data_IF_864394702474
#
_entry.id   IF_864394702474
#
_cell.length_a   1.000
_cell.length_b   1.000
_cell.length_c   1.000
_cell.angle_alpha   90.00
_cell.angle_beta   90.00
_cell.angle_gamma   90.00
#
_symmetry.space_group_name_H-M   'P 1'
#
loop_
_entity.id
_entity.type
_entity.pdbx_description
1 polymer ?
#
# COMPACT_ATOMS: atom_id res chain seq x y z
N UNK A 1 -25.71 -12.34 41.29
CA UNK A 1 -24.58 -12.02 40.75
C UNK A 1 -23.31 -11.52 41.68
N UNK A 2 -21.92 -12.01 41.84
CA UNK A 2 -20.99 -11.71 42.51
C UNK A 2 -20.74 -10.65 42.25
N UNK A 3 -19.33 -8.99 42.86
CA UNK A 3 -18.82 -8.21 42.00
C UNK A 3 -17.59 -8.77 41.18
N UNK A 4 -16.93 -9.95 41.92
CA UNK A 4 -16.13 -10.99 40.88
C UNK A 4 -16.77 -11.76 39.62
N UNK A 5 -17.78 -12.36 39.39
CA UNK A 5 -18.40 -12.57 38.55
C UNK A 5 -18.68 -12.11 37.28
N UNK A 6 -19.28 -10.53 37.57
CA UNK A 6 -19.37 -9.39 36.98
C UNK A 6 -17.36 -8.55 36.04
N UNK A 7 -16.46 -8.64 37.19
CA UNK A 7 -15.36 -8.32 36.63
C UNK A 7 -14.72 -9.61 36.12
N UNK A 8 -14.93 -10.41 36.11
CA UNK A 8 -14.86 -11.86 35.27
C UNK A 8 -14.77 -11.27 33.88
N UNK A 9 -16.36 -11.34 33.54
CA UNK A 9 -17.53 -11.04 32.87
C UNK A 9 -16.64 -9.64 31.42
N UNK A 10 -16.38 -8.52 31.98
CA UNK A 10 -15.77 -7.65 31.60
C UNK A 10 -14.13 -7.61 31.14
N UNK A 11 -13.72 -8.80 31.93
CA UNK A 11 -12.23 -9.47 31.29
C UNK A 11 -12.20 -9.86 30.06
N UNK A 12 -13.18 -10.92 29.98
CA UNK A 12 -13.42 -11.72 29.31
C UNK A 12 -13.88 -10.80 27.84
N UNK A 13 -14.64 -9.91 27.74
CA UNK A 13 -15.17 -8.80 27.19
C UNK A 13 -14.29 -8.12 26.52
N UNK A 14 -13.25 -7.64 26.89
CA UNK A 14 -11.79 -6.73 26.75
C UNK A 14 -11.06 -7.35 25.89
N UNK A 15 -10.89 -9.05 26.71
CA UNK A 15 -10.22 -10.05 26.48
C UNK A 15 -10.38 -10.20 24.70
N UNK A 16 -11.67 -10.43 23.96
CA UNK A 16 -12.34 -10.70 23.04
C UNK A 16 -12.22 -9.70 22.31
N UNK A 17 -12.65 -8.54 22.27
CA UNK A 17 -12.12 -7.26 21.71
C UNK A 17 -10.51 -6.89 21.43
N UNK A 18 -9.74 -6.97 21.85
CA UNK A 18 -8.40 -7.30 22.01
C UNK A 18 -8.19 -7.98 20.85
N UNK A 19 -8.28 -9.45 20.75
CA UNK A 19 -7.67 -10.40 19.96
C UNK A 19 -8.45 -9.98 18.63
N UNK A 20 -10.04 -9.73 18.43
CA UNK A 20 -10.63 -8.64 17.06
C UNK A 20 -9.89 -7.93 16.64
N UNK A 21 -9.72 -6.92 17.32
CA UNK A 21 -9.16 -5.77 16.88
C UNK A 21 -7.26 -6.02 16.06
N UNK A 22 -7.05 -6.99 17.25
CA UNK A 22 -5.70 -7.26 16.48
C UNK A 22 -5.37 -8.44 15.27
N UNK A 23 -6.57 -9.04 14.70
CA UNK A 23 -6.75 -9.82 13.76
C UNK A 23 -7.12 -8.61 12.57
N UNK A 24 -7.53 -7.62 13.39
CA UNK A 24 -8.21 -6.69 12.54
C UNK A 24 -6.87 -5.85 11.22
N UNK A 25 -5.99 -6.04 12.14
CA UNK A 25 -4.64 -5.16 11.64
C UNK A 25 -4.00 -5.56 11.24
N UNK A 26 -3.99 -7.31 12.05
CA UNK A 26 -2.78 -8.03 10.98
C UNK A 26 -3.46 -8.77 9.23
N UNK A 27 -5.06 -8.44 9.41
CA UNK A 27 -5.47 -8.78 8.06
C UNK A 27 -5.35 -7.72 7.46
N UNK A 28 -5.28 -6.10 7.89
CA UNK A 28 -5.09 -4.98 7.28
C UNK A 28 -3.39 -4.89 6.59
N UNK A 29 -2.88 -5.36 6.93
CA UNK A 29 -1.21 -5.42 6.70
C UNK A 29 -0.94 -7.00 5.70
N UNK A 30 -1.48 -7.92 5.91
CA UNK A 30 -1.48 -9.23 4.83
C UNK A 30 -2.40 -8.63 3.61
N UNK A 31 -2.98 -7.67 3.59
CA UNK A 31 -3.86 -7.26 2.28
C UNK A 31 -2.99 -6.39 1.45
N UNK A 32 -2.12 -5.18 2.32
CA UNK A 32 -1.52 -4.38 1.85
C UNK A 32 0.28 -4.79 1.42
N UNK A 33 0.08 -5.75 1.83
CA UNK A 33 1.62 -7.20 1.56
C UNK A 33 0.93 -7.82 -0.08
N UNK A 34 -0.03 -8.20 -0.34
CA UNK A 34 -0.43 -8.32 -1.25
C UNK A 34 -0.91 -8.03 -2.47
N UNK A 35 -1.44 -6.53 -1.57
CA UNK A 35 -1.40 -5.69 -3.26
C UNK A 35 -0.34 -5.22 -3.67
N UNK A 36 1.22 -5.58 -2.64
CA UNK A 36 2.45 -4.70 -3.20
C UNK A 36 2.80 -6.11 -4.27
N UNK A 37 2.63 -7.57 -4.01
CA UNK A 37 3.41 -8.33 -4.34
C UNK A 37 2.36 -8.16 -6.10
N UNK A 38 1.12 -8.39 -5.75
CA UNK A 38 0.45 -8.36 -7.08
C UNK A 38 0.40 -6.95 -7.92
N UNK A 39 1.24 -5.87 -7.65
CA UNK A 39 1.47 -5.20 -8.39
C UNK A 39 3.03 -4.98 -8.70
N UNK A 40 3.52 -5.90 -8.26
CA UNK A 40 5.21 -6.07 -8.52
C UNK A 40 5.25 -7.52 -9.49
N UNK A 41 4.32 -8.31 -9.46
CA UNK A 41 3.83 -9.34 -10.73
C UNK A 41 3.25 -8.73 -11.90
N UNK A 42 2.38 -7.90 -11.54
CA UNK A 42 2.07 -6.70 -12.77
C UNK A 42 3.22 -6.21 -13.36
N UNK A 43 3.82 -5.12 -12.51
CA UNK A 43 5.18 -4.77 -13.27
C UNK A 43 5.98 -5.66 -14.06
N UNK A 44 6.44 -6.83 -13.19
CA UNK A 44 7.31 -8.09 -14.04
C UNK A 44 6.75 -8.87 -15.06
N UNK A 45 5.84 -8.93 -15.39
CA UNK A 45 4.83 -9.30 -16.42
C UNK A 45 4.76 -8.15 -17.53
N UNK A 46 4.95 -6.81 -17.37
CA UNK A 46 5.52 -5.89 -18.43
C UNK A 46 6.65 -5.43 -18.62
N UNK A 47 7.54 -6.43 -17.95
CA UNK A 47 9.01 -6.21 -18.32
C UNK A 47 9.20 -7.28 -18.91
N UNK A 48 9.05 -8.39 -18.75
CA UNK A 48 8.39 -9.65 -19.96
C UNK A 48 8.16 -9.18 -21.20
N UNK A 49 6.68 -8.82 -21.03
CA UNK A 49 6.61 -8.16 -22.02
C UNK A 49 7.41 -7.47 -23.13
N UNK A 50 8.35 -6.45 -22.35
CA UNK A 50 8.95 -5.18 -23.13
C UNK A 50 9.91 -6.51 -23.46
N UNK A 51 10.81 -7.23 -22.47
CA UNK A 51 11.90 -7.91 -23.33
C UNK A 51 11.52 -9.12 -24.36
N UNK A 52 10.45 -9.24 -24.58
CA UNK A 52 9.46 -10.78 -25.21
C UNK A 52 9.65 -9.51 -26.77
N UNK A 53 9.34 -7.80 -26.88
CA UNK A 53 8.84 -7.19 -27.74
C UNK A 53 10.47 -7.38 -28.49
N UNK A 54 11.60 -6.87 -27.27
CA UNK A 54 12.57 -6.53 -27.74
C UNK A 54 13.32 -7.73 -28.40
N UNK A 55 13.11 -8.89 -27.86
CA UNK A 55 14.25 -10.30 -28.82
C UNK A 55 13.07 -10.68 -30.19
N UNK A 56 11.99 -10.22 -30.51
CA UNK A 56 11.28 -10.05 -31.21
C UNK A 56 11.36 -9.22 -32.45
N UNK A 57 11.84 -8.27 -31.91
CA UNK A 57 12.02 -7.22 -32.91
C UNK A 57 13.12 -6.92 -33.31
N UNK A 58 14.58 -7.89 -32.28
CA UNK A 58 16.30 -8.13 -32.39
C UNK A 58 16.23 -8.86 -33.94
N UNK A 59 15.04 -9.83 -33.71
CA UNK A 59 15.07 -10.51 -35.13
C UNK A 59 14.47 -9.95 -35.86
N UNK A 60 13.23 -9.00 -35.91
CA UNK A 60 12.92 -8.45 -36.79
C UNK A 60 13.25 -6.90 -37.36
N UNK A 61 14.94 -7.08 -36.63
CA UNK A 61 15.37 -5.35 -37.58
C UNK A 61 16.00 -5.47 -38.82
N UNK A 62 15.41 -6.75 -39.84
CA UNK A 62 15.62 -6.07 -41.58
C UNK A 62 14.47 -5.43 -41.89
N UNK A 63 13.36 -5.22 -40.89
CA UNK A 63 12.03 -4.38 -41.47
C UNK A 63 11.12 -3.44 -40.35
N UNK A 64 11.69 -2.84 -40.06
CA UNK A 64 11.12 -1.41 -40.50
C UNK A 64 9.90 -0.90 -39.55
N UNK A 65 10.50 0.53 -38.35
CA UNK A 65 9.62 0.55 -37.14
C UNK A 65 8.23 0.56 -37.78
N UNK A 66 6.92 -0.37 -36.85
CA UNK A 66 5.95 -0.26 -36.70
C UNK A 66 5.21 -0.61 -35.40
N UNK A 67 4.41 0.36 -34.67
CA UNK A 67 3.39 0.65 -33.72
C UNK A 67 2.05 -0.51 -33.09
N UNK A 68 2.94 -1.49 -33.00
CA UNK A 68 2.15 -2.38 -33.03
C UNK A 68 2.55 -3.44 -31.93
N UNK A 69 1.66 -3.88 -31.31
CA UNK A 69 1.88 -4.42 -30.00
C UNK A 69 1.65 -6.37 -30.51
N UNK A 70 2.21 -7.45 -30.16
CA UNK A 70 2.10 -9.11 -30.49
C UNK A 70 1.53 -9.28 -29.20
N UNK A 71 0.13 -9.79 -29.68
CA UNK A 71 -0.78 -10.41 -28.01
C UNK A 71 -0.90 -12.01 -28.84
N UNK A 72 0.44 -13.36 -28.09
CA UNK A 72 0.15 -14.86 -28.04
C UNK A 72 -1.30 -14.87 -27.82
N UNK A 73 -1.83 -15.62 -28.61
CA UNK A 73 -2.97 -16.63 -27.78
C UNK A 73 -2.95 -18.11 -28.78
N UNK A 74 -2.48 -18.89 -27.61
CA UNK A 74 -1.92 -20.03 -28.01
C UNK A 74 -0.64 -20.26 -28.93
N UNK A 75 -0.97 -20.70 -30.05
CA UNK A 75 -0.36 -21.16 -31.51
C UNK A 75 -0.52 -19.63 -32.36
N UNK A 76 -1.03 -18.81 -32.15
CA UNK A 76 -1.33 -17.86 -32.86
C UNK A 76 -0.86 -16.32 -32.03
N UNK A 77 -0.13 -15.65 -33.02
CA UNK A 77 0.34 -14.26 -33.30
C UNK A 77 -0.62 -13.38 -33.58
N UNK A 78 -1.28 -12.16 -32.50
CA UNK A 78 -2.09 -11.62 -33.20
C UNK A 78 -1.69 -9.92 -32.77
N UNK A 79 -1.46 -9.57 -34.10
CA UNK A 79 -1.06 -7.56 -34.14
C UNK A 79 -2.20 -6.66 -33.43
N UNK A 80 -1.78 -6.34 -32.54
CA UNK A 80 -2.83 -5.33 -31.96
C UNK A 80 -2.31 -3.85 -32.08
N UNK A 81 -2.87 -3.03 -33.00
CA UNK A 81 -2.47 -1.62 -32.63
C UNK A 81 -2.17 -1.28 -31.18
N UNK A 82 -0.99 -0.68 -30.88
CA UNK A 82 -0.44 0.06 -29.65
C UNK A 82 -1.42 1.19 -29.14
N UNK A 83 -2.57 0.88 -27.95
CA UNK A 83 -3.44 1.87 -27.79
C UNK A 83 -2.52 3.44 -26.84
N UNK A 84 -2.40 4.65 -27.41
CA UNK A 84 -2.00 5.65 -26.89
C UNK A 84 -2.65 5.22 -25.42
N UNK A 85 -1.81 5.83 -24.58
CA UNK A 85 -1.75 5.88 -23.05
C UNK A 85 -2.76 6.96 -22.94
N UNK A 86 -4.11 7.12 -22.19
CA UNK A 86 -4.99 7.79 -23.00
C UNK A 86 -4.15 9.11 -21.55
N UNK A 87 -3.76 10.52 -22.10
CA UNK A 87 -3.30 11.42 -21.70
C UNK A 87 -4.60 12.31 -20.48
N UNK A 88 -4.23 12.24 -19.26
CA UNK A 88 -5.63 12.83 -18.28
C UNK A 88 -5.42 14.32 -19.01
N UNK A 89 -7.16 14.36 -18.77
CA UNK A 89 -7.39 15.72 -19.03
C UNK A 89 -6.64 16.64 -17.76
N UNK A 90 -6.38 18.12 -18.01
CA UNK A 90 -5.75 19.25 -16.91
C UNK A 90 -6.32 19.39 -15.80
N UNK A 91 -7.89 19.20 -15.94
CA UNK A 91 -8.96 19.01 -14.51
C UNK A 91 -8.47 17.45 -14.03
N UNK A 92 -8.67 16.26 -14.46
CA UNK A 92 -8.41 15.35 -14.13
C UNK A 92 -6.75 15.37 -12.76
N UNK A 93 -5.89 15.83 -13.86
CA UNK A 93 -4.71 16.02 -13.35
C UNK A 93 -4.29 17.03 -11.49
N UNK A 94 -5.29 18.20 -11.89
CA UNK A 94 -5.43 19.14 -10.76
C UNK A 94 -6.54 18.45 -9.67
N UNK A 95 -7.52 17.54 -9.65
CA UNK A 95 -8.20 16.52 -8.68
C UNK A 95 -7.33 16.14 -7.97
N UNK A 96 -5.83 15.35 -8.65
CA UNK A 96 -5.17 13.91 -8.42
C UNK A 96 -4.21 14.77 -7.44
N UNK A 97 -3.55 16.21 -7.70
CA UNK A 97 -2.66 16.86 -6.72
C UNK A 97 -3.58 17.15 -5.44
N UNK A 98 -4.62 17.86 -5.55
CA UNK A 98 -5.11 18.28 -4.82
C UNK A 98 -5.58 16.70 -3.49
N UNK A 99 -5.56 15.89 -3.92
CA UNK A 99 -5.69 14.92 -3.08
C UNK A 99 -4.73 14.20 -2.31
N UNK A 100 -3.52 14.39 -3.15
CA UNK A 100 -2.00 14.14 -2.72
C UNK A 100 -1.97 14.94 -1.63
N UNK A 101 -2.17 16.55 -1.63
CA UNK A 101 -1.80 17.74 -0.89
C UNK A 101 -2.69 17.52 0.08
N UNK A 102 -3.76 16.94 0.10
CA UNK A 102 -4.53 16.49 1.17
C UNK A 102 -4.36 15.52 2.06
N UNK A 103 -4.00 14.41 1.60
CA UNK A 103 -3.09 13.08 1.58
C UNK A 103 -2.00 13.63 3.26
N UNK A 104 -1.14 14.20 2.31
CA UNK A 104 0.42 15.21 3.20
C UNK A 104 -0.12 16.00 4.42
N UNK A 105 -0.67 17.05 4.31
CA UNK A 105 -1.76 17.22 5.06
C UNK A 105 -2.04 16.34 6.54
N UNK A 106 -2.56 15.45 6.03
CA UNK A 106 -2.95 14.95 7.30
C UNK A 106 -2.07 13.93 7.21
N UNK A 107 -0.92 13.66 7.03
CA UNK A 107 -0.03 12.81 7.61
C UNK A 107 1.09 13.76 8.74
N UNK A 108 1.43 15.13 7.96
CA UNK A 108 1.86 16.10 8.96
C UNK A 108 1.15 16.11 10.23
N UNK A 109 -0.28 16.57 10.30
CA UNK A 109 -0.76 16.69 11.64
C UNK A 109 -0.72 15.20 12.68
N UNK A 110 -0.74 14.28 12.13
CA UNK A 110 -0.51 12.61 12.66
C UNK A 110 1.19 12.87 13.18
N UNK A 111 1.78 13.05 12.55
CA UNK A 111 3.43 13.43 13.06
C UNK A 111 3.59 13.64 13.77
N UNK A 112 2.78 15.06 14.08
CA UNK A 112 2.95 15.68 15.05
C UNK A 112 2.12 15.51 16.42
N UNK A 113 0.95 14.79 15.87
CA UNK A 113 0.31 14.46 17.53
C UNK A 113 1.46 13.09 18.07
N UNK A 114 2.32 12.15 16.83
CA UNK A 114 3.01 11.12 17.32
C UNK A 114 4.41 12.23 18.63
N UNK A 115 4.78 12.42 17.42
CA UNK A 115 6.12 13.37 18.35
C UNK A 115 5.93 14.28 19.55
N UNK A 116 4.68 14.56 19.74
CA UNK A 116 3.88 14.90 21.17
C UNK A 116 3.50 14.10 22.12
N UNK A 117 3.17 12.69 21.50
CA UNK A 117 2.99 11.39 22.28
C UNK A 117 4.56 11.24 22.75
N UNK A 118 5.61 11.34 22.03
CA UNK A 118 6.84 10.73 22.25
C UNK A 118 7.43 11.21 23.82
N UNK A 119 7.34 12.63 23.40
CA UNK A 119 7.63 13.85 24.39
C UNK A 119 6.95 13.57 25.58
N UNK A 120 5.79 13.31 25.53
CA UNK A 120 4.71 13.20 27.06
C UNK A 120 5.32 11.45 27.54
N UNK A 121 5.73 10.64 27.00
CA UNK A 121 5.91 9.01 27.63
C UNK A 121 7.55 9.91 28.48
N UNK A 122 8.53 10.35 27.47
CA UNK A 122 9.65 10.67 27.53
C UNK A 122 9.85 11.53 29.07
N UNK A 123 8.99 12.60 29.32
CA UNK A 123 8.44 13.21 30.34
C UNK A 123 8.09 12.46 31.69
N UNK A 124 7.28 11.26 31.50
CA UNK A 124 6.59 10.71 32.43
C UNK A 124 7.52 9.60 32.79
N UNK A 125 8.54 9.15 32.01
CA UNK A 125 9.54 8.04 32.24
C UNK A 125 10.70 8.82 33.31
N UNK A 126 10.89 10.44 33.25
CA UNK A 126 12.17 11.10 34.04
C UNK A 126 11.25 10.85 34.96
N UNK A 127 10.16 11.31 35.48
CA UNK A 127 9.44 11.62 36.40
C UNK A 127 9.76 10.33 37.18
N UNK A 128 9.05 9.36 36.77
CA UNK A 128 9.05 8.10 37.40
C UNK A 128 10.95 7.94 38.11
N UNK A 129 11.42 8.12 36.91
CA UNK A 129 13.06 7.76 37.44
C UNK A 129 13.67 8.45 38.52
N UNK A 130 13.32 9.98 38.38
CA UNK A 130 13.60 11.34 39.55
C UNK A 130 12.70 10.59 40.93
N UNK A 131 11.89 10.00 40.87
CA UNK A 131 10.64 9.51 42.02
C UNK A 131 11.22 8.13 42.58
N UNK A 132 12.07 7.43 41.73
CA UNK A 132 12.84 6.18 41.98
C UNK A 132 13.96 6.20 42.61
N UNK A 133 14.70 7.29 42.40
CA UNK A 133 16.18 7.84 43.15
C UNK A 133 15.78 8.96 43.98
N UNK A 134 15.20 9.20 44.28
CA UNK A 134 14.59 10.17 45.21
C UNK A 134 14.60 9.22 47.29
#
# INVERSE_FOLDING_TARGET
MTKLVRKLKQMAKKRSHRKMVQKRKEERVRKELETQKNKEEENLEREVDEEMDRLQNSDDNEKGGRNVIHKKVGDLVLEIPKKKAKRLTRKQQKRKEKMVEKGIAVNALLDKKFDRKKRSIKIRAQIRNSELHS
#
